data_IF_380430006559
#
_entry.id   IF_380430006559
#
_cell.length_a   1.000
_cell.length_b   1.000
_cell.length_c   1.000
_cell.angle_alpha   90.00
_cell.angle_beta   90.00
_cell.angle_gamma   90.00
#
_symmetry.space_group_name_H-M   'P 1'
#
loop_
_entity.id
_entity.type
_entity.pdbx_description
1 polymer ?
#
# COMPACT_ATOMS: atom_id res chain seq x y z
N UNK A 1 1.06 5.52 -4.18
CA UNK A 1 1.35 4.01 -4.45
C UNK A 1 0.19 3.14 -4.68
N UNK A 2 -1.18 3.38 -3.91
CA UNK A 2 -2.23 2.74 -4.42
C UNK A 2 -2.33 2.15 -6.09
N UNK A 3 -2.70 3.48 -6.27
CA UNK A 3 -2.73 3.28 -8.30
C UNK A 3 -1.72 2.50 -8.65
N UNK A 4 -0.77 2.89 -8.33
CA UNK A 4 0.54 2.17 -8.90
C UNK A 4 0.79 0.57 -8.97
N UNK A 5 0.47 0.30 -7.46
CA UNK A 5 0.45 -1.19 -7.05
C UNK A 5 -1.29 -1.28 -8.04
N UNK A 6 -1.97 -1.24 -8.20
CA UNK A 6 -2.69 -1.74 -8.94
C UNK A 6 -2.69 -1.99 -10.29
N UNK A 7 -2.27 -1.15 -10.87
CA UNK A 7 -1.86 -0.90 -12.07
C UNK A 7 -0.64 -2.27 -12.19
N UNK A 8 0.32 -2.01 -11.52
CA UNK A 8 1.50 -2.95 -11.72
C UNK A 8 1.02 -4.53 -10.98
N UNK A 9 0.53 -4.72 -9.80
CA UNK A 9 0.11 -5.91 -9.85
C UNK A 9 -1.30 -6.74 -10.07
N UNK A 10 -2.27 -5.62 -10.55
CA UNK A 10 -4.05 -5.75 -10.68
C UNK A 10 -4.13 -6.34 -9.29
N UNK A 11 -3.34 -6.30 -8.01
CA UNK A 11 -4.20 -6.21 -6.69
C UNK A 11 -4.64 -4.92 -6.22
N UNK A 12 -5.94 -4.73 -5.62
CA UNK A 12 -6.09 -3.65 -4.97
C UNK A 12 -6.00 -3.59 -3.61
N UNK A 13 -5.07 -2.62 -3.15
CA UNK A 13 -4.60 -2.28 -1.71
C UNK A 13 -5.83 -1.17 -0.97
N UNK A 14 -6.63 -1.95 -0.76
CA UNK A 14 -7.89 -0.94 0.09
C UNK A 14 -9.00 -1.69 0.76
N UNK A 15 -9.43 -2.25 -0.16
CA UNK A 15 -10.91 -3.24 0.25
C UNK A 15 -10.84 -3.96 1.20
N UNK A 16 -11.46 -3.34 2.11
CA UNK A 16 -11.88 -4.28 3.70
C UNK A 16 -12.77 -5.59 3.24
N UNK A 17 -12.16 -6.68 2.40
CA UNK A 17 -12.55 -7.98 2.22
C UNK A 17 -11.42 -9.09 1.89
N UNK A 18 -11.22 -9.80 2.70
CA UNK A 18 -11.10 -11.66 2.37
C UNK A 18 -10.20 -11.80 1.55
N UNK A 19 -8.94 -12.40 2.10
CA UNK A 19 -8.23 -13.48 1.89
C UNK A 19 -9.62 -14.16 1.16
N UNK A 20 -9.78 -14.69 -0.10
CA UNK A 20 -10.61 -15.51 -0.67
C UNK A 20 -12.49 -14.88 -0.41
N UNK A 21 -12.69 -14.17 -0.92
CA UNK A 21 -14.10 -13.98 -1.77
C UNK A 21 -13.82 -13.08 -2.60
N UNK A 22 -14.65 -12.91 -3.98
CA UNK A 22 -14.99 -12.16 -4.84
C UNK A 22 -15.65 -11.21 -4.71
N UNK A 23 -15.39 -10.23 -4.02
CA UNK A 23 -15.79 -8.79 -3.50
C UNK A 23 -16.07 -7.96 -4.14
N UNK A 24 -17.59 -7.91 -4.62
CA UNK A 24 -18.29 -6.96 -5.33
C UNK A 24 -18.14 -5.88 -4.77
N UNK A 25 -18.13 -4.59 -5.45
CA UNK A 25 -17.82 -3.35 -5.48
C UNK A 25 -18.68 -2.55 -4.42
N UNK A 26 -18.79 -2.04 -3.18
CA UNK A 26 -19.08 -1.12 -2.53
C UNK A 26 -18.96 0.45 -2.76
N UNK A 27 -19.62 1.02 -3.24
CA UNK A 27 -20.11 2.71 -3.78
C UNK A 27 -18.65 3.78 -3.39
N UNK A 28 -18.13 4.19 -4.63
CA UNK A 28 -17.41 5.23 -3.77
C UNK A 28 -15.73 5.61 -4.89
N UNK A 29 -15.86 4.91 -5.75
CA UNK A 29 -14.57 4.94 -6.67
C UNK A 29 -14.88 3.70 -7.56
N UNK A 30 -15.31 4.36 -8.99
CA UNK A 30 -15.51 3.51 -10.29
C UNK A 30 -14.26 2.44 -10.14
N UNK A 31 -15.52 1.41 -10.61
CA UNK A 31 -14.42 0.18 -10.67
C UNK A 31 -13.92 0.31 -12.18
N UNK A 32 -13.08 0.81 -12.34
CA UNK A 32 -12.13 0.92 -14.29
C UNK A 32 -12.85 -0.49 -14.37
N UNK A 33 -13.66 -0.35 -15.63
CA UNK A 33 -13.77 -1.27 -16.37
C UNK A 33 -12.85 -2.80 -16.79
N UNK A 34 -13.13 -3.61 -16.06
CA UNK A 34 -12.22 -4.67 -16.69
C UNK A 34 -11.87 -4.36 -18.30
N UNK A 35 -11.14 -4.02 -18.14
CA UNK A 35 -10.15 -3.94 -19.56
C UNK A 35 -9.67 -5.30 -20.03
N UNK A 36 -10.14 -5.25 -21.22
CA UNK A 36 -9.86 -6.99 -21.95
C UNK A 36 -8.36 -6.63 -22.38
N UNK A 37 -7.81 -7.06 -21.43
CA UNK A 37 -6.01 -7.19 -21.75
C UNK A 37 -5.59 -8.51 -22.10
N UNK A 38 -4.57 -7.87 -22.78
CA UNK A 38 -4.08 -8.71 -24.19
C UNK A 38 -3.62 -10.44 -23.12
N UNK A 39 -3.28 -11.27 -23.28
CA UNK A 39 -2.61 -12.68 -22.62
C UNK A 39 -1.45 -12.53 -22.42
N UNK A 40 -0.69 -11.40 -23.17
CA UNK A 40 0.38 -11.62 -22.71
C UNK A 40 0.88 -10.49 -21.44
N UNK A 41 -0.30 -9.69 -21.16
CA UNK A 41 -0.76 -8.83 -20.00
C UNK A 41 -0.87 -9.47 -18.90
N UNK A 42 -1.97 -10.38 -18.86
CA UNK A 42 -2.37 -11.28 -17.98
C UNK A 42 -1.27 -11.91 -17.09
N UNK A 43 -0.61 -12.89 -18.56
CA UNK A 43 0.50 -13.65 -17.78
C UNK A 43 1.57 -12.82 -16.80
N UNK A 44 1.74 -11.70 -17.69
CA UNK A 44 2.71 -10.84 -16.82
C UNK A 44 2.26 -10.27 -15.49
N UNK A 45 0.99 -9.96 -15.13
CA UNK A 45 0.46 -10.02 -13.90
C UNK A 45 0.24 -10.51 -13.05
N UNK A 46 0.28 -11.86 -13.70
CA UNK A 46 0.23 -13.41 -12.46
C UNK A 46 1.19 -13.57 -12.04
N UNK A 47 2.53 -13.16 -13.22
CA UNK A 47 3.79 -13.71 -12.63
C UNK A 47 4.00 -12.89 -11.63
N UNK A 48 3.73 -11.13 -11.74
CA UNK A 48 4.52 -10.47 -10.61
C UNK A 48 3.10 -10.51 -9.76
N UNK A 49 2.33 -10.73 -9.67
CA UNK A 49 1.55 -11.29 -8.27
C UNK A 49 1.98 -12.10 -7.41
N UNK A 50 2.65 -13.50 -7.95
CA UNK A 50 2.97 -14.62 -7.40
C UNK A 50 4.08 -13.94 -6.62
N UNK A 51 5.04 -12.94 -6.98
CA UNK A 51 6.53 -12.79 -6.10
C UNK A 51 6.33 -11.47 -5.63
N UNK A 52 4.75 -11.35 -5.64
CA UNK A 52 4.31 -10.18 -4.44
C UNK A 52 4.04 -10.21 -3.01
N UNK A 53 5.19 -9.59 -2.28
CA UNK A 53 5.12 -9.92 -0.74
C UNK A 53 4.88 -8.73 0.12
N UNK A 54 3.86 -8.37 0.51
CA UNK A 54 3.68 -7.38 1.10
C UNK A 54 3.61 -7.63 2.97
N UNK A 55 4.23 -6.42 3.46
CA UNK A 55 3.96 -6.54 5.12
C UNK A 55 2.60 -6.32 5.30
N UNK A 56 2.01 -7.34 6.11
CA UNK A 56 0.66 -7.29 6.79
C UNK A 56 0.39 -6.12 7.45
N UNK A 57 1.60 -5.52 8.20
CA UNK A 57 1.39 -4.13 8.97
C UNK A 57 1.24 -2.87 8.32
N UNK A 58 2.20 -2.91 6.94
CA UNK A 58 1.92 -1.95 6.07
C UNK A 58 0.82 -2.00 5.12
N UNK A 59 -0.01 -3.29 4.86
CA UNK A 59 -1.47 -3.63 4.46
C UNK A 59 -2.36 -2.68 5.71
N UNK A 60 -2.58 -2.79 6.61
CA UNK A 60 -3.29 -2.21 7.49
C UNK A 60 -3.43 -0.59 7.51
N UNK A 61 -2.06 -0.01 7.06
CA UNK A 61 -1.83 1.29 7.07
C UNK A 61 -3.01 1.67 5.56
N UNK A 62 -2.13 1.01 4.62
CA UNK A 62 -2.95 1.52 3.38
C UNK A 62 -4.30 1.38 3.11
N UNK A 63 -4.99 0.73 4.11
CA UNK A 63 -6.39 0.76 4.60
C UNK A 63 -6.45 1.77 5.23
N UNK A 64 -6.03 2.29 6.39
CA UNK A 64 -6.59 3.65 6.53
C UNK A 64 -6.44 4.89 6.20
N UNK A 65 -5.45 4.80 4.09
CA UNK A 65 -5.04 5.56 3.78
C UNK A 65 -4.07 6.65 4.30
N UNK A 66 -3.32 6.43 5.95
CA UNK A 66 -2.46 7.24 6.11
C UNK A 66 -1.17 6.09 6.39
N UNK A 67 0.07 6.32 5.77
CA UNK A 67 1.00 5.75 5.96
C UNK A 67 2.26 6.46 6.74
N UNK A 68 2.92 5.48 7.82
CA UNK A 68 4.19 6.53 8.53
C UNK A 68 5.03 6.20 8.10
N UNK A 69 5.66 7.13 7.99
CA UNK A 69 7.53 7.48 6.77
C UNK A 69 7.96 8.67 7.68
N UNK A 70 9.73 8.10 7.73
CA UNK A 70 10.51 9.29 7.89
C UNK A 70 10.95 9.56 6.94
N UNK A 71 11.35 11.13 7.26
CA UNK A 71 11.89 12.35 6.40
C UNK A 71 13.32 12.12 6.65
N UNK A 72 13.63 11.92 5.58
CA UNK A 72 15.43 11.71 5.31
C UNK A 72 16.44 13.08 4.71
N UNK A 73 15.09 13.73 4.25
CA UNK A 73 16.09 15.28 3.80
C UNK A 73 16.10 16.14 4.71
N UNK A 74 17.11 17.69 4.34
CA UNK A 74 16.53 18.60 5.42
C UNK A 74 16.37 19.63 5.37
N UNK A 75 14.72 19.94 5.05
CA UNK A 75 13.92 20.49 4.12
C UNK A 75 14.61 22.73 4.30
N UNK A 76 15.30 22.49 5.81
CA UNK A 76 15.63 23.97 5.56
C UNK A 76 16.77 24.00 4.83
N UNK A 77 17.51 23.29 4.18
CA UNK A 77 18.59 23.54 3.66
C UNK A 77 18.43 23.20 2.05
N UNK A 78 17.21 22.32 1.62
CA UNK A 78 17.09 21.66 0.55
C UNK A 78 15.91 21.87 -0.45
N UNK A 79 14.88 22.96 0.54
CA UNK A 79 13.68 23.20 0.15
C UNK A 79 12.89 21.94 0.11
N UNK A 80 13.07 20.99 0.43
CA UNK A 80 12.03 19.88 0.22
C UNK A 80 12.21 18.75 1.76
N UNK A 81 11.24 17.87 1.42
CA UNK A 81 10.41 16.94 2.51
C UNK A 81 10.58 16.36 2.06
N UNK A 82 11.48 15.40 1.33
CA UNK A 82 11.55 14.08 0.83
C UNK A 82 11.63 13.21 1.82
N UNK A 83 11.59 12.00 1.64
CA UNK A 83 11.65 11.00 2.60
C UNK A 83 11.00 9.45 2.24
N UNK A 84 10.86 8.38 2.87
CA UNK A 84 10.62 6.90 2.87
C UNK A 84 9.54 6.37 3.30
N UNK A 85 8.74 5.20 3.20
CA UNK A 85 8.15 4.63 3.99
C UNK A 85 8.29 3.54 4.86
N UNK A 86 8.03 3.41 6.33
CA UNK A 86 8.42 2.50 7.29
C UNK A 86 8.18 1.64 7.02
N UNK A 87 9.10 -0.07 6.81
CA UNK A 87 8.84 -1.27 6.52
C UNK A 87 9.21 -1.86 8.03
N UNK A 88 8.43 -3.44 7.94
CA UNK A 88 9.17 -4.14 8.62
C UNK A 88 9.79 -3.91 9.93
N UNK A 89 10.82 -4.01 10.75
CA UNK A 89 11.59 -3.83 11.84
C UNK A 89 11.29 -2.25 12.31
N UNK A 90 11.56 -1.48 11.47
CA UNK A 90 11.94 0.23 11.92
C UNK A 90 10.32 0.58 12.07
N UNK A 91 9.31 -0.17 11.19
CA UNK A 91 8.07 0.37 11.40
C UNK A 91 7.29 -0.40 12.96
N UNK A 92 7.60 -1.09 13.20
CA UNK A 92 7.32 -2.09 14.60
C UNK A 92 7.99 -1.00 15.45
N UNK A 93 9.02 -0.48 15.45
CA UNK A 93 10.01 0.04 16.27
C UNK A 93 9.32 1.52 16.88
N UNK A 94 8.82 2.08 15.68
CA UNK A 94 8.52 3.74 15.53
C UNK A 94 6.87 3.70 16.35
N UNK A 95 5.91 2.36 15.30
CA UNK A 95 4.79 1.93 16.21
C UNK A 95 4.28 2.04 18.14
N UNK A 96 5.95 1.21 18.14
CA UNK A 96 5.53 1.40 19.65
C UNK A 96 6.29 2.54 20.26
N UNK A 97 6.67 3.47 19.76
CA UNK A 97 7.48 4.38 20.18
C UNK A 97 6.02 5.64 20.64
N UNK A 98 5.40 5.56 19.57
CA UNK A 98 4.25 6.34 18.95
C UNK A 98 2.95 6.15 20.40
N UNK A 99 2.73 4.98 20.72
CA UNK A 99 1.40 4.24 21.43
C UNK A 99 1.92 4.20 23.14
N UNK A 100 3.52 4.30 23.34
CA UNK A 100 3.92 4.57 24.26
C UNK A 100 3.36 6.31 25.02
N UNK A 101 3.81 6.60 24.06
CA UNK A 101 3.64 8.35 24.10
C UNK A 101 2.28 8.70 24.46
N UNK A 102 1.57 7.73 24.12
CA UNK A 102 0.11 8.11 23.75
C UNK A 102 -0.57 8.07 24.82
N UNK A 103 0.11 7.05 25.61
CA UNK A 103 -0.81 6.20 27.31
C UNK A 103 -0.01 7.40 28.38
N UNK A 104 0.90 8.03 27.76
CA UNK A 104 1.27 9.11 28.93
C UNK A 104 1.02 10.31 28.53
#
# INVERSE_FOLDING_TARGET
>A
FKQWYLKKYGTDLGKKGAKGAKAKPAEGKEAEPEEKKSRHVVFKLKYRESKQKLDPAVEEQFQSGRLLAAIASRPGQCGRCDGYVLEGEELTFYKRKLEKKKKA
#
